data_IF_320940004906
#
_entry.id   IF_320940004906
#
_cell.length_a   1.000
_cell.length_b   1.000
_cell.length_c   1.000
_cell.angle_alpha   90.00
_cell.angle_beta   90.00
_cell.angle_gamma   90.00
#
_symmetry.space_group_name_H-M   'P 1'
#
loop_
_entity.id
_entity.type
_entity.pdbx_description
1 polymer ?
#
# COMPACT_ATOMS: atom_id res chain seq x y z
N UNK A 1 -34.45 -8.06 10.16
CA UNK A 1 -33.39 -7.35 9.40
C UNK A 1 -31.77 -7.72 10.19
N UNK A 2 -30.41 -8.34 10.20
CA UNK A 2 -29.60 -9.18 10.19
C UNK A 2 -28.49 -7.76 10.31
N UNK A 3 -27.35 -8.13 11.23
CA UNK A 3 -26.43 -7.16 11.48
C UNK A 3 -25.66 -7.26 10.08
N UNK A 4 -25.43 -7.89 9.52
CA UNK A 4 -25.02 -7.98 8.30
C UNK A 4 -25.25 -6.96 7.54
N UNK A 5 -26.55 -7.23 7.12
CA UNK A 5 -27.06 -6.08 6.28
C UNK A 5 -26.71 -4.44 6.56
N UNK A 6 -26.87 -4.23 7.53
CA UNK A 6 -26.40 -2.71 8.29
C UNK A 6 -24.91 -2.85 8.10
N UNK A 7 -24.31 -3.30 8.17
CA UNK A 7 -22.46 -3.00 8.06
C UNK A 7 -22.43 -3.01 6.63
N UNK A 8 -23.06 -3.72 5.89
CA UNK A 8 -22.53 -3.28 4.21
C UNK A 8 -23.04 -2.18 3.43
N UNK A 9 -23.66 -1.20 4.30
CA UNK A 9 -24.07 0.59 3.70
C UNK A 9 -23.01 1.23 4.46
N UNK A 10 -22.39 1.04 5.25
CA UNK A 10 -21.34 1.65 5.94
C UNK A 10 -20.06 1.57 4.70
N UNK A 11 -19.40 2.70 4.10
CA UNK A 11 -17.96 2.92 3.34
C UNK A 11 -17.09 2.57 4.19
N UNK A 12 -17.24 1.88 5.32
CA UNK A 12 -15.94 1.31 5.65
C UNK A 12 -15.03 0.22 5.45
N UNK A 13 -14.17 0.07 4.94
CA UNK A 13 -13.52 -1.30 5.20
C UNK A 13 -13.46 -2.43 6.28
N UNK A 14 -14.01 -3.37 5.66
CA UNK A 14 -14.04 -4.86 7.22
C UNK A 14 -12.69 -5.07 7.79
N UNK A 15 -11.71 -4.64 6.94
CA UNK A 15 -10.34 -5.12 7.61
C UNK A 15 -10.17 -3.64 8.16
N UNK A 16 -10.41 -2.79 8.15
CA UNK A 16 -10.30 -1.85 9.07
C UNK A 16 -10.64 -1.59 10.68
N UNK A 17 -11.90 -2.07 10.36
CA UNK A 17 -12.81 -2.32 11.64
C UNK A 17 -12.09 -3.16 12.05
N UNK A 18 -11.84 -4.60 11.93
CA UNK A 18 -11.39 -5.60 12.70
C UNK A 18 -9.86 -4.84 13.46
N UNK A 19 -9.10 -4.16 12.28
CA UNK A 19 -7.89 -3.08 13.06
C UNK A 19 -7.96 -2.64 14.26
N UNK A 20 -9.51 -2.07 13.99
CA UNK A 20 -9.49 -0.55 15.19
C UNK A 20 -10.19 -1.81 16.21
N UNK A 21 -11.08 -2.57 16.20
CA UNK A 21 -11.40 -3.83 16.99
C UNK A 21 -9.93 -4.56 17.50
N UNK A 22 -8.96 -4.56 17.21
CA UNK A 22 -7.76 -5.04 17.66
C UNK A 22 -7.21 -4.21 18.56
N UNK A 23 -6.81 -2.76 18.10
CA UNK A 23 -6.14 -1.86 18.79
C UNK A 23 -7.21 -1.51 19.98
N UNK A 24 -8.27 -1.77 19.89
CA UNK A 24 -9.18 -1.84 21.24
C UNK A 24 -8.97 -2.53 22.07
N UNK A 25 -8.66 -3.89 21.35
CA UNK A 25 -9.08 -5.08 22.24
C UNK A 25 -7.41 -4.95 23.15
N UNK A 26 -6.09 -4.45 22.82
CA UNK A 26 -4.92 -3.93 22.94
C UNK A 26 -4.70 -3.43 23.99
N UNK A 27 -5.36 -2.20 23.51
CA UNK A 27 -5.30 -1.01 24.54
C UNK A 27 -6.08 -1.52 26.19
N UNK A 28 -7.60 -2.48 25.93
CA UNK A 28 -7.98 -2.89 27.09
C UNK A 28 -7.39 -4.42 27.85
N UNK A 29 -6.69 -4.79 27.04
CA UNK A 29 -6.53 -6.43 27.18
C UNK A 29 -5.48 -6.48 26.60
N UNK A 30 -3.93 -5.63 26.75
CA UNK A 30 -2.37 -5.84 26.44
C UNK A 30 -1.64 -7.32 26.52
N UNK A 31 -1.16 -7.75 26.16
CA UNK A 31 -0.43 -8.47 26.03
C UNK A 31 0.52 -8.48 27.05
N UNK A 32 0.95 -9.29 27.71
CA UNK A 32 2.13 -9.10 29.28
C UNK A 32 2.85 -10.33 29.56
N UNK A 33 4.13 -10.27 30.12
CA UNK A 33 5.22 -10.81 30.53
C UNK A 33 5.07 -12.37 29.67
N UNK A 34 4.81 -13.93 30.17
CA UNK A 34 5.25 -14.98 29.72
C UNK A 34 4.36 -15.10 28.05
N UNK A 35 3.19 -14.06 28.21
CA UNK A 35 1.83 -14.15 26.98
C UNK A 35 2.64 -13.38 26.08
N UNK A 36 3.72 -12.45 26.19
CA UNK A 36 3.83 -11.66 24.99
C UNK A 36 5.46 -11.72 24.56
N UNK A 37 6.02 -13.10 25.40
CA UNK A 37 7.06 -13.80 24.87
C UNK A 37 6.57 -15.11 23.90
N UNK A 38 5.27 -15.38 24.42
CA UNK A 38 4.92 -15.85 23.16
C UNK A 38 4.20 -15.64 22.15
N UNK A 39 3.20 -14.24 21.69
CA UNK A 39 2.79 -13.76 21.19
C UNK A 39 4.41 -13.11 20.28
N UNK A 40 5.62 -12.93 20.50
CA UNK A 40 6.30 -12.71 19.54
C UNK A 40 7.18 -13.75 18.65
N UNK A 41 6.76 -14.51 19.35
CA UNK A 41 7.54 -15.83 18.39
C UNK A 41 6.32 -16.49 17.59
N UNK A 42 4.96 -16.44 17.98
CA UNK A 42 4.13 -16.51 17.12
C UNK A 42 3.97 -15.21 16.10
N UNK A 43 4.18 -14.12 16.41
CA UNK A 43 4.18 -13.19 15.21
C UNK A 43 5.61 -13.32 14.51
N UNK A 44 6.26 -13.81 14.82
CA UNK A 44 7.82 -13.85 13.90
C UNK A 44 7.38 -15.17 12.76
N UNK A 45 6.52 -16.13 13.41
CA UNK A 45 6.18 -17.14 12.36
C UNK A 45 5.42 -16.79 11.40
N UNK A 46 4.15 -16.58 12.20
CA UNK A 46 3.23 -15.78 11.00
C UNK A 46 3.68 -14.71 10.35
N UNK A 47 4.44 -13.89 10.28
CA UNK A 47 5.36 -13.00 9.19
C UNK A 47 6.13 -13.72 8.52
N UNK A 48 6.65 -14.93 8.89
CA UNK A 48 7.65 -15.63 8.24
C UNK A 48 6.52 -16.06 7.19
N UNK A 49 5.46 -16.73 7.40
CA UNK A 49 4.64 -17.79 6.47
C UNK A 49 4.19 -16.68 5.37
N UNK A 50 3.75 -15.48 5.98
CA UNK A 50 3.48 -14.34 5.53
C UNK A 50 3.95 -14.00 4.04
N UNK A 51 4.99 -13.76 4.17
CA UNK A 51 6.32 -13.64 2.96
C UNK A 51 6.61 -14.29 2.34
N UNK A 52 6.71 -16.06 3.27
CA UNK A 52 6.99 -17.25 2.20
C UNK A 52 5.29 -17.60 1.37
N UNK A 53 4.15 -16.89 1.96
CA UNK A 53 2.79 -16.99 0.94
C UNK A 53 2.72 -16.02 0.01
N UNK A 54 3.61 -14.86 0.22
CA UNK A 54 3.80 -13.64 -1.09
C UNK A 54 4.72 -13.98 -1.95
N UNK A 55 5.91 -15.10 -2.03
CA UNK A 55 6.67 -15.82 -2.84
C UNK A 55 6.19 -16.66 -3.69
N UNK A 56 5.21 -17.71 -2.74
CA UNK A 56 4.80 -18.43 -3.27
C UNK A 56 3.81 -18.25 -4.69
N UNK A 57 3.16 -16.67 -4.13
CA UNK A 57 2.08 -16.22 -5.20
C UNK A 57 2.70 -15.70 -6.78
N UNK A 58 3.79 -15.28 -6.35
CA UNK A 58 4.03 -14.37 -7.30
C UNK A 58 4.21 -15.27 -8.74
N UNK A 59 3.55 -15.12 -9.13
CA UNK A 59 3.43 -15.36 -10.87
C UNK A 59 4.20 -14.71 -12.07
N UNK A 60 4.98 -15.44 -12.39
CA UNK A 60 6.16 -14.48 -13.34
C UNK A 60 4.94 -14.55 -14.66
N UNK A 61 4.27 -15.00 -14.60
CA UNK A 61 3.64 -14.16 -16.26
C UNK A 61 2.55 -13.28 -15.72
N UNK A 62 2.43 -13.13 -14.12
CA UNK A 62 1.85 -11.79 -14.09
C UNK A 62 2.83 -10.32 -14.08
N UNK A 63 3.86 -10.87 -13.90
CA UNK A 63 4.85 -9.76 -13.75
C UNK A 63 5.17 -9.47 -15.58
N UNK A 64 5.04 -10.45 -16.42
CA UNK A 64 5.37 -10.09 -17.68
C UNK A 64 3.95 -9.93 -18.48
N UNK A 65 2.58 -9.80 -17.81
CA UNK A 65 1.16 -8.97 -18.48
C UNK A 65 1.41 -7.53 -17.71
N UNK A 66 1.73 -7.35 -16.60
CA UNK A 66 2.63 -6.07 -16.68
C UNK A 66 3.23 -5.19 -17.06
N UNK A 67 4.16 -5.81 -18.28
CA UNK A 67 5.26 -4.93 -19.03
C UNK A 67 4.47 -4.97 -20.18
N UNK A 68 3.08 -5.37 -20.44
CA UNK A 68 2.21 -5.04 -21.54
C UNK A 68 2.06 -3.34 -21.90
N UNK A 69 1.55 -2.79 -20.55
CA UNK A 69 1.19 -1.83 -20.22
C UNK A 69 2.98 -0.67 -19.35
N UNK A 70 4.06 -1.21 -20.21
CA UNK A 70 4.78 -0.52 -19.50
C UNK A 70 5.03 0.82 -19.12
N UNK A 71 4.42 1.62 -20.09
CA UNK A 71 4.39 3.15 -19.83
C UNK A 71 3.52 3.60 -18.39
N UNK A 72 2.74 3.07 -18.13
CA UNK A 72 1.84 3.38 -17.00
C UNK A 72 2.44 2.47 -15.97
N UNK A 73 2.69 1.28 -15.92
CA UNK A 73 3.51 0.39 -14.82
C UNK A 73 4.70 1.29 -14.00
N UNK A 74 5.57 1.62 -15.12
CA UNK A 74 7.04 2.36 -14.67
C UNK A 74 6.49 3.43 -14.52
N UNK A 75 5.43 4.50 -14.45
CA UNK A 75 5.18 5.24 -13.98
C UNK A 75 4.31 5.30 -12.14
N UNK A 76 3.87 4.61 -12.24
CA UNK A 76 3.06 3.82 -10.81
C UNK A 76 4.27 3.56 -10.06
N UNK A 77 5.33 2.85 -10.44
CA UNK A 77 6.50 2.39 -9.81
C UNK A 77 7.70 3.46 -9.25
N UNK A 78 8.20 4.48 -10.44
CA UNK A 78 8.38 5.05 -10.60
C UNK A 78 7.77 6.29 -9.41
N UNK A 79 6.65 6.53 -9.05
CA UNK A 79 5.81 7.07 -8.47
C UNK A 79 5.81 6.60 -6.46
N UNK A 80 6.16 4.96 -6.37
CA UNK A 80 6.00 4.24 -5.96
C UNK A 80 7.19 4.36 -5.18
N UNK A 81 8.27 3.97 -5.26
CA UNK A 81 9.75 3.77 -5.24
C UNK A 81 10.70 4.85 -5.69
N UNK A 82 10.42 5.52 -5.94
CA UNK A 82 11.15 6.89 -6.33
C UNK A 82 10.58 8.20 -6.03
N UNK A 83 9.43 8.92 -6.54
CA UNK A 83 9.34 10.22 -6.20
C UNK A 83 8.69 10.06 -4.24
N UNK A 84 7.73 9.17 -3.92
CA UNK A 84 7.30 8.40 -2.20
C UNK A 84 8.83 8.86 -1.18
N UNK A 85 10.21 7.85 -1.92
CA UNK A 85 11.02 8.08 -1.19
C UNK A 85 11.96 9.42 -1.11
N UNK A 86 11.73 9.94 -2.19
CA UNK A 86 12.38 11.43 -2.67
C UNK A 86 11.49 12.46 -1.74
N UNK A 87 10.31 12.34 -1.36
CA UNK A 87 9.47 13.02 -0.46
C UNK A 87 9.36 12.48 0.96
N UNK A 88 9.36 11.08 0.69
CA UNK A 88 10.75 10.83 2.73
C UNK A 88 11.80 11.68 2.66
N UNK A 89 12.69 12.05 1.80
CA UNK A 89 13.99 12.15 2.83
C UNK A 89 14.19 14.08 2.93
N UNK A 90 13.25 14.46 2.14
CA UNK A 90 12.65 15.83 2.59
C UNK A 90 11.75 15.79 3.96
N UNK A 91 10.32 15.06 4.14
CA UNK A 91 9.85 15.25 4.84
C UNK A 91 10.94 15.11 6.73
N UNK A 92 11.43 13.45 6.35
CA UNK A 92 12.39 13.54 7.02
C UNK A 92 13.24 14.40 8.44
N UNK A 93 14.05 15.34 7.99
CA UNK A 93 14.55 15.88 8.73
C UNK A 93 14.00 17.04 9.30
N UNK A 94 12.62 17.27 8.13
CA UNK A 94 11.50 18.33 8.99
C UNK A 94 10.71 17.78 9.94
N UNK A 95 10.06 16.84 9.88
CA UNK A 95 9.89 15.71 10.71
C UNK A 95 10.37 15.43 12.08
N UNK A 96 11.80 15.59 12.06
CA UNK A 96 12.53 15.27 12.79
C UNK A 96 12.69 16.49 13.83
N UNK A 97 12.49 17.31 13.70
CA UNK A 97 12.54 19.30 14.22
C UNK A 97 11.25 19.28 15.10
N UNK A 98 10.34 18.53 15.00
CA UNK A 98 9.22 18.72 15.24
C UNK A 98 8.47 17.42 16.19
N UNK A 99 8.63 16.19 15.85
CA UNK A 99 8.61 15.37 16.30
C UNK A 99 9.32 14.58 16.96
N UNK A 100 8.74 13.53 18.03
CA UNK A 100 9.90 12.34 18.43
C UNK A 100 10.26 11.69 17.25
N UNK A 101 12.03 10.75 17.61
CA UNK A 101 12.86 10.11 16.24
C UNK A 101 11.12 9.39 15.87
N UNK A 102 10.55 8.45 16.65
CA UNK A 102 9.80 7.45 16.33
C UNK A 102 8.76 7.42 15.43
N UNK A 103 8.00 8.59 15.18
CA UNK A 103 7.24 9.43 14.42
C UNK A 103 7.96 9.98 13.32
N UNK A 104 8.79 10.04 13.61
CA UNK A 104 9.62 10.55 11.99
C UNK A 104 10.22 9.89 11.31
N UNK A 105 10.37 8.95 11.82
CA UNK A 105 10.47 7.58 11.05
C UNK A 105 9.62 6.57 10.53
N UNK A 106 8.50 6.63 11.50
CA UNK A 106 7.42 6.05 10.97
C UNK A 106 6.54 6.99 9.34
N UNK A 107 7.00 8.01 9.78
CA UNK A 107 6.68 8.94 8.37
C UNK A 107 7.46 8.65 7.11
N UNK A 108 8.56 8.77 7.55
CA UNK A 108 9.96 8.30 6.59
C UNK A 108 9.37 6.75 5.63
N UNK A 109 9.54 5.93 6.88
CA UNK A 109 8.59 4.46 6.73
C UNK A 109 7.96 4.45 5.67
N UNK A 110 6.80 4.89 5.68
CA UNK A 110 5.71 4.98 4.70
C UNK A 110 6.18 5.37 3.54
N UNK A 111 6.77 6.90 3.15
CA UNK A 111 7.22 6.96 2.28
C UNK A 111 7.89 5.62 1.26
N UNK A 112 8.33 4.80 1.85
CA UNK A 112 9.37 3.40 1.11
C UNK A 112 8.07 2.18 0.64
N UNK A 113 7.09 2.13 1.40
CA UNK A 113 5.53 1.25 0.96
C UNK A 113 5.44 0.96 -0.37
N UNK A 114 5.10 -0.27 -0.48
CA UNK A 114 4.35 -0.39 -1.82
C UNK A 114 3.13 0.33 -2.10
N UNK A 115 2.74 0.21 -3.51
CA UNK A 115 0.91 0.94 -2.88
C UNK A 115 -0.43 0.10 -2.48
N UNK A 116 -1.33 0.56 -2.72
CA UNK A 116 -2.60 -0.23 -2.15
C UNK A 116 -3.46 -1.31 -3.19
N UNK A 117 -3.58 -2.95 -3.02
CA UNK A 117 -4.22 -3.44 -4.15
C UNK A 117 -5.67 -2.99 -4.26
N UNK A 118 -6.62 -3.46 -2.97
CA UNK A 118 -8.11 -3.33 -3.02
C UNK A 118 -8.87 -1.99 -3.02
N UNK A 119 -7.97 -0.99 -2.51
CA UNK A 119 -8.98 0.57 -2.71
C UNK A 119 -8.50 1.23 -3.80
N UNK A 120 -7.26 0.86 -4.62
CA UNK A 120 -6.86 1.43 -5.63
C UNK A 120 -7.61 1.01 -7.12
N UNK A 121 -7.93 -0.60 -7.02
CA UNK A 121 -8.92 -1.16 -7.58
C UNK A 121 -10.03 -1.15 -7.97
N UNK A 122 -11.16 -0.49 -6.26
CA UNK A 122 -12.25 -0.11 -6.46
C UNK A 122 -12.47 1.12 -6.75
N UNK A 123 -11.29 1.92 -6.20
CA UNK A 123 -11.95 3.58 -6.50
C UNK A 123 -11.34 3.86 -8.07
N UNK A 124 -10.60 2.87 -8.85
CA UNK A 124 -9.81 2.93 -10.39
C UNK A 124 -11.49 2.57 -11.11
N UNK A 125 -12.05 1.68 -10.44
CA UNK A 125 -13.46 1.10 -11.26
C UNK A 125 -14.50 2.14 -11.07
N UNK A 126 -14.89 2.74 -9.44
CA UNK A 126 -15.35 3.81 -9.60
C UNK A 126 -15.66 4.95 -9.92
N UNK A 127 -14.51 5.24 -10.84
CA UNK A 127 -14.20 6.32 -11.52
C UNK A 127 -14.16 6.19 -12.80
N UNK A 128 -14.24 5.22 -12.94
CA UNK A 128 -14.27 4.94 -14.58
C UNK A 128 -13.02 4.61 -15.47
N UNK A 129 -11.71 4.65 -14.57
CA UNK A 129 -10.49 4.36 -15.06
C UNK A 129 -10.33 2.64 -15.54
N UNK A 130 -8.76 2.72 -15.85
CA UNK A 130 -8.40 1.12 -16.09
C UNK A 130 -8.18 0.34 -15.23
N UNK A 131 -8.78 -0.55 -15.06
CA UNK A 131 -9.46 -1.19 -13.94
C UNK A 131 -8.25 -2.79 -14.07
N UNK A 132 -8.13 -3.27 -15.53
CA UNK A 132 -6.92 -4.24 -15.54
C UNK A 132 -5.49 -3.43 -15.12
N UNK A 133 -5.15 -2.17 -15.58
CA UNK A 133 -3.74 -1.79 -15.29
C UNK A 133 -3.93 -1.26 -14.14
N UNK A 134 -4.88 -1.34 -13.04
CA UNK A 134 -4.83 -0.73 -11.66
C UNK A 134 -4.40 -1.95 -11.18
N UNK A 135 -5.32 -3.47 -11.51
CA UNK A 135 -4.95 -4.45 -10.89
C UNK A 135 -3.69 -5.03 -10.74
N UNK A 136 -3.09 -4.85 -12.05
CA UNK A 136 -1.16 -5.19 -12.40
C UNK A 136 -0.71 -4.34 -11.91
N UNK A 137 -0.87 -2.42 -11.67
CA UNK A 137 0.13 -2.31 -11.23
C UNK A 137 0.46 -2.33 -9.84
N UNK A 138 -1.26 -2.61 -9.04
CA UNK A 138 -1.02 -2.64 -7.13
C UNK A 138 -1.08 -3.67 -6.89
N UNK A 139 -0.60 -4.82 -7.61
CA UNK A 139 -0.20 -6.12 -7.67
C UNK A 139 1.30 -6.37 -7.80
N UNK A 140 1.67 -5.99 -8.40
CA UNK A 140 3.41 -6.27 -8.91
C UNK A 140 3.74 -5.16 -7.63
N UNK A 141 3.59 -3.80 -7.54
CA UNK A 141 3.95 -3.01 -6.51
C UNK A 141 4.30 -3.38 -5.61
N UNK A 142 2.77 -4.33 -4.51
CA UNK A 142 2.94 -4.79 -4.08
C UNK A 142 4.06 -6.11 -3.35
N UNK A 143 4.56 -6.88 -4.68
CA UNK A 143 5.09 -7.76 -4.71
C UNK A 143 7.01 -7.41 -4.87
N UNK A 144 6.49 -6.48 -5.88
CA UNK A 144 8.09 -5.84 -5.63
C UNK A 144 8.56 -5.54 -3.92
N UNK A 145 7.53 -4.66 -3.22
CA UNK A 145 7.47 -3.69 -1.99
C UNK A 145 8.38 -4.73 -0.95
N UNK A 146 7.91 -6.15 -1.69
CA UNK A 146 8.41 -7.14 -0.40
C UNK A 146 9.94 -7.13 -0.76
N UNK A 147 10.45 -7.10 -1.65
CA UNK A 147 12.09 -6.98 -2.00
C UNK A 147 12.60 -5.74 -1.79
N UNK A 148 12.13 -4.51 -2.31
CA UNK A 148 12.47 -3.31 -2.69
C UNK A 148 11.97 -1.99 -1.54
N UNK A 149 11.52 -2.51 -0.61
CA UNK A 149 11.02 -1.74 0.39
C UNK A 149 11.96 -1.95 1.60
N UNK A 150 12.36 -3.31 2.11
CA UNK A 150 13.43 -3.55 3.22
C UNK A 150 14.96 -2.82 2.24
N UNK A 151 15.12 -3.20 1.11
CA UNK A 151 16.30 -2.72 0.21
C UNK A 151 16.31 -0.98 0.71
N UNK A 152 15.32 -0.44 0.57
CA UNK A 152 15.35 1.34 0.57
C UNK A 152 15.56 1.98 1.75
N UNK A 153 14.81 0.86 2.40
CA UNK A 153 15.31 1.42 4.45
C UNK A 153 16.40 0.85 4.51
N UNK A 154 17.09 -0.09 4.09
CA UNK A 154 18.72 -0.16 4.33
C UNK A 154 19.90 0.85 3.67
N UNK A 155 19.01 1.01 2.72
CA UNK A 155 20.23 2.20 1.48
C UNK A 155 19.73 3.32 2.49
N UNK A 156 18.47 3.84 2.56
CA UNK A 156 18.36 5.15 3.04
C UNK A 156 18.59 5.53 4.87
N UNK A 157 18.37 4.90 5.45
CA UNK A 157 17.81 5.00 6.61
C UNK A 157 19.28 4.71 7.19
N UNK A 158 20.49 4.43 6.45
CA UNK A 158 22.21 4.50 6.81
C UNK A 158 22.79 5.93 6.67
N UNK A 159 21.75 6.48 5.71
CA UNK A 159 23.01 7.83 4.93
C UNK A 159 22.36 8.54 5.80
N UNK A 160 21.02 8.67 6.52
CA UNK A 160 20.04 9.73 6.93
C UNK A 160 20.37 10.74 8.59
N UNK A 161 21.40 10.45 9.00
CA UNK A 161 21.98 11.00 10.32
C UNK A 161 21.01 10.49 11.27
N UNK A 162 20.16 9.52 11.53
CA UNK A 162 19.37 8.59 12.27
C UNK A 162 20.50 7.58 12.69
N UNK A 163 21.32 7.75 13.66
CA UNK A 163 22.17 6.96 13.94
C UNK A 163 21.52 5.84 14.91
N UNK A 164 20.20 5.18 14.42
CA UNK A 164 19.67 4.30 15.14
C UNK A 164 19.79 3.01 14.67
N UNK A 165 20.49 2.83 13.44
CA UNK A 165 20.25 1.61 12.50
C UNK A 165 22.03 0.89 12.44
N UNK A 166 22.10 0.16 12.83
CA UNK A 166 23.77 -0.75 12.43
C UNK A 166 23.18 -1.54 11.25
N UNK A 167 23.95 -1.32 10.25
CA UNK A 167 23.94 -2.07 8.37
C UNK A 167 23.68 -3.72 8.83
N UNK A 168 24.44 -4.21 9.87
CA UNK A 168 24.32 -5.29 10.53
C UNK A 168 22.94 -5.62 10.93
N UNK A 169 22.32 -4.72 11.47
CA UNK A 169 20.93 -4.97 11.84
C UNK A 169 19.54 -5.00 10.94
N UNK A 170 19.69 -3.77 9.90
CA UNK A 170 18.84 -3.78 9.18
C UNK A 170 19.30 -5.35 7.93
N UNK A 171 20.38 -5.53 7.23
CA UNK A 171 20.56 -6.59 6.81
C UNK A 171 20.02 -8.04 6.85
N UNK A 172 20.34 -8.14 8.81
CA UNK A 172 19.55 -9.43 8.98
C UNK A 172 18.10 -9.33 9.31
N UNK A 173 17.35 -8.12 9.25
CA UNK A 173 16.35 -8.14 9.46
C UNK A 173 15.65 -8.51 7.57
N UNK A 174 16.25 -7.25 6.92
CA UNK A 174 15.82 -7.46 5.25
C UNK A 174 16.12 -9.23 4.96
N UNK A 175 16.74 -9.63 5.35
CA UNK A 175 17.36 -11.72 5.16
C UNK A 175 16.26 -12.09 5.97
N UNK A 176 16.07 -11.68 6.68
CA UNK A 176 14.53 -12.67 7.76
C UNK A 176 12.95 -11.64 6.84
N UNK A 177 13.38 -11.27 6.06
CA UNK A 177 12.14 -11.32 4.94
C UNK A 177 12.67 -11.82 4.06
N UNK A 178 13.10 -11.16 3.13
CA UNK A 178 13.86 -11.70 2.14
C UNK A 178 14.03 -13.82 1.95
N UNK A 179 14.59 -14.05 2.81
CA UNK A 179 14.70 -15.38 3.12
C UNK A 179 13.17 -16.37 2.85
N UNK A 180 12.37 -16.06 3.24
CA UNK A 180 10.98 -16.79 3.13
C UNK A 180 10.33 -16.69 2.06
N UNK A 181 10.40 -15.23 1.60
CA UNK A 181 9.94 -14.98 0.23
C UNK A 181 10.81 -15.39 -0.89
N UNK A 182 12.03 -16.05 -0.81
CA UNK A 182 12.62 -16.34 -1.21
C UNK A 182 12.67 -18.06 -1.63
N UNK A 183 12.08 -18.54 -0.35
CA UNK A 183 11.83 -19.57 -0.40
C UNK A 183 10.38 -20.35 -1.23
N UNK A 184 9.45 -19.10 -0.76
CA UNK A 184 7.92 -19.53 -1.46
C UNK A 184 8.47 -19.20 -2.37
N UNK A 185 8.96 -18.40 -3.54
CA UNK A 185 9.53 -18.31 -5.01
C UNK A 185 9.74 -19.77 -5.36
N UNK A 186 10.52 -20.21 -4.58
CA UNK A 186 10.97 -22.19 -5.15
C UNK A 186 10.06 -22.75 -4.54
N UNK A 187 9.29 -22.63 -4.01
CA UNK A 187 8.25 -23.64 -3.33
C UNK A 187 6.99 -23.54 -4.86
N UNK A 188 7.14 -22.33 -5.23
CA UNK A 188 6.22 -21.73 -5.97
C UNK A 188 5.29 -22.61 -7.31
N UNK A 189 6.27 -23.74 -7.77
CA UNK A 189 5.74 -24.12 -8.70
C UNK A 189 5.05 -25.44 -8.40
N UNK A 190 5.30 -25.47 -7.22
CA UNK A 190 4.73 -26.97 -6.44
C UNK A 190 3.38 -26.76 -5.65
N UNK A 191 2.83 -25.14 -5.07
CA UNK A 191 2.25 -24.90 -4.12
C UNK A 191 1.42 -23.87 -4.79
N UNK A 192 1.67 -23.54 -5.77
CA UNK A 192 0.96 -22.11 -6.26
C UNK A 192 0.27 -22.16 -7.32
N UNK A 193 -0.28 -23.48 -7.51
CA UNK A 193 -1.65 -23.60 -8.27
C UNK A 193 -2.60 -24.23 -7.08
N UNK A 194 -2.46 -25.24 -6.02
CA UNK A 194 -3.17 -24.81 -5.28
C UNK A 194 -3.06 -23.60 -4.02
N UNK A 195 -2.45 -22.89 -3.91
CA UNK A 195 -2.90 -21.68 -3.32
C UNK A 195 -3.98 -20.90 -4.30
N UNK A 196 -3.84 -20.86 -5.61
CA UNK A 196 -4.56 -20.42 -6.50
C UNK A 196 -6.06 -20.37 -6.70
N UNK A 197 -6.40 -21.50 -5.81
CA UNK A 197 -7.45 -22.56 -6.16
C UNK A 197 -8.08 -22.33 -4.77
N UNK A 198 -6.81 -22.18 -3.73
CA UNK A 198 -7.69 -21.98 -2.02
C UNK A 198 -7.26 -20.60 -1.35
N UNK A 199 -7.73 -19.50 -2.30
CA UNK A 199 -7.70 -17.77 -2.23
C UNK A 199 -8.50 -18.04 -0.81
N UNK A 200 -9.65 -18.10 -0.27
CA UNK A 200 -9.82 -17.80 1.19
C UNK A 200 -8.86 -17.78 2.36
N UNK A 201 -8.15 -19.34 2.20
CA UNK A 201 -7.30 -19.25 3.00
C UNK A 201 -5.99 -18.34 3.33
N UNK A 202 -5.50 -17.70 2.16
CA UNK A 202 -4.49 -17.16 1.87
C UNK A 202 -4.96 -15.79 2.26
N UNK A 203 -6.10 -14.92 2.40
CA UNK A 203 -6.95 -14.34 2.87
C UNK A 203 -6.87 -14.34 4.25
N UNK A 204 -7.32 -15.07 4.79
CA UNK A 204 -7.05 -15.23 6.41
C UNK A 204 -5.82 -15.19 6.85
N UNK A 205 -4.82 -16.18 6.27
CA UNK A 205 -3.33 -16.06 6.79
C UNK A 205 -3.26 -14.83 6.91
N UNK A 206 -3.41 -13.91 5.69
CA UNK A 206 -2.86 -12.31 5.07
C UNK A 206 -3.56 -11.56 6.59
N UNK A 207 -4.52 -11.67 6.65
CA UNK A 207 -5.06 -10.61 7.38
C UNK A 207 -4.80 -11.25 8.88
N UNK A 208 -5.18 -12.35 8.92
CA UNK A 208 -4.85 -13.05 10.72
C UNK A 208 -3.12 -12.31 10.84
N UNK A 209 -2.21 -12.39 10.13
CA UNK A 209 -0.82 -11.92 10.17
C UNK A 209 -1.08 -10.41 10.82
N UNK A 210 -1.46 -9.91 10.23
CA UNK A 210 -1.40 -8.29 9.99
C UNK A 210 -2.15 -8.35 11.97
N UNK A 211 -3.64 -8.64 11.35
CA UNK A 211 -4.28 -8.48 13.17
C UNK A 211 -3.45 -8.79 14.27
N UNK A 212 -2.40 -10.04 14.18
CA UNK A 212 -1.96 -10.36 15.22
C UNK A 212 -0.94 -9.53 15.24
N UNK A 213 0.60 -8.82 14.32
CA UNK A 213 1.50 -8.26 14.16
C UNK A 213 0.77 -7.05 14.79
N UNK A 214 -0.72 -6.55 14.94
CA UNK A 214 -0.92 -5.27 14.80
C UNK A 214 -0.97 -5.19 16.78
N UNK A 215 -1.68 -6.65 16.90
CA UNK A 215 -1.99 -6.70 18.29
C UNK A 215 -0.93 -6.46 19.56
N UNK A 216 0.11 -7.62 19.15
CA UNK A 216 1.32 -7.61 19.72
C UNK A 216 2.15 -6.15 19.59
N UNK A 217 2.24 -5.39 18.86
CA UNK A 217 2.96 -3.87 18.62
C UNK A 217 1.92 -3.14 19.88
N UNK A 218 0.78 -3.18 19.35
CA UNK A 218 0.07 -2.03 20.29
C UNK A 218 -0.37 -2.67 21.66
N UNK A 219 -0.07 -3.86 21.74
CA UNK A 219 0.13 -4.25 23.90
C UNK A 219 1.43 -4.04 24.00
N UNK A 220 1.92 -4.62 23.11
CA UNK A 220 3.59 -3.74 23.99
C UNK A 220 3.72 -2.24 23.94
N UNK A 221 2.98 -1.37 23.01
CA UNK A 221 2.98 0.33 23.42
C UNK A 221 1.93 1.08 24.56
N UNK A 222 1.26 0.05 24.96
CA UNK A 222 0.41 0.44 25.81
C UNK A 222 1.12 -0.49 27.26
N UNK A 223 2.09 -1.34 27.35
CA UNK A 223 2.35 -2.20 28.93
C UNK A 223 3.58 -1.17 28.78
N UNK A 224 4.59 -0.28 27.36
CA UNK A 224 5.55 0.64 27.45
C UNK A 224 5.04 1.70 27.94
N UNK A 225 4.02 2.29 28.20
CA UNK A 225 3.29 3.81 28.49
C UNK A 225 3.25 4.52 27.42
N UNK A 226 4.01 4.29 26.11
CA UNK A 226 4.21 5.27 24.80
C UNK A 226 2.77 6.02 24.24
N UNK A 227 1.64 5.67 24.95
CA UNK A 227 0.35 6.25 24.36
C UNK A 227 0.08 7.69 25.44
N UNK A 228 0.44 7.36 26.52
CA UNK A 228 0.92 8.67 27.72
C UNK A 228 1.33 9.42 27.60
N UNK A 229 2.47 9.27 26.49
CA UNK A 229 3.85 10.32 26.50
C UNK A 229 3.57 11.02 24.85
N UNK A 230 2.38 10.79 24.24
CA UNK A 230 1.83 11.23 22.67
C UNK A 230 0.66 12.28 23.03
N UNK A 231 1.21 13.71 23.37
CA UNK A 231 0.22 14.86 22.88
C UNK A 231 -0.34 14.63 21.81
N UNK A 232 -1.59 15.82 21.98
CA UNK A 232 -2.28 15.72 20.87
C UNK A 232 -1.60 16.70 19.60
N UNK A 233 -0.98 17.64 19.91
CA UNK A 233 -0.13 18.20 18.99
C UNK A 233 0.75 17.53 18.19
N UNK A 234 1.23 16.39 18.91
CA UNK A 234 2.00 15.28 17.92
C UNK A 234 1.09 14.90 16.63
N UNK A 235 0.05 14.59 17.29
CA UNK A 235 -0.66 14.07 16.15
C UNK A 235 -1.51 14.77 15.17
N UNK A 236 -1.81 15.86 15.74
CA UNK A 236 -2.15 17.08 14.72
C UNK A 236 -0.92 17.31 13.71
N UNK A 237 0.13 17.36 14.39
CA UNK A 237 1.35 17.40 12.96
C UNK A 237 1.76 15.94 12.41
N UNK A 238 1.52 14.81 12.79
CA UNK A 238 1.36 13.65 11.89
C UNK A 238 0.69 13.49 10.86
N UNK A 239 -0.62 13.80 10.91
CA UNK A 239 -2.16 13.99 10.63
C UNK A 239 -1.57 15.49 9.38
N UNK A 240 -1.21 15.96 9.75
CA UNK A 240 -0.24 17.79 8.40
C UNK A 240 0.46 17.00 8.15
N UNK A 241 1.72 16.38 8.30
CA UNK A 241 2.84 15.56 7.29
C UNK A 241 2.32 14.49 6.31
N UNK A 242 1.40 13.98 6.92
CA UNK A 242 0.57 12.84 5.99
C UNK A 242 -0.48 13.24 4.68
N UNK A 243 -1.42 14.17 5.02
CA UNK A 243 -1.97 15.11 4.44
C UNK A 243 -0.51 16.20 3.25
N UNK A 244 0.14 16.59 3.62
CA UNK A 244 0.81 16.93 2.60
C UNK A 244 1.64 15.85 1.68
N UNK A 245 1.97 15.29 2.07
CA UNK A 245 2.80 13.79 1.89
C UNK A 245 1.48 13.30 0.62
N UNK A 246 0.12 13.22 0.96
CA UNK A 246 -0.70 12.56 -0.03
C UNK A 246 -1.19 13.50 -0.99
N UNK A 247 -1.01 15.29 -0.97
CA UNK A 247 -2.18 16.07 -1.70
C UNK A 247 -0.67 16.33 -2.63
N UNK A 248 0.99 16.29 -2.26
CA UNK A 248 1.69 16.42 -3.21
C UNK A 248 2.01 15.06 -4.15
N UNK A 249 2.01 13.65 -3.40
CA UNK A 249 1.86 12.77 -4.01
C UNK A 249 0.47 12.72 -5.21
N UNK A 250 -0.75 12.87 -5.08
CA UNK A 250 -1.77 12.85 -5.74
C UNK A 250 -1.50 14.29 -6.44
N UNK A 251 -0.91 15.60 -6.24
CA UNK A 251 -0.87 16.73 -7.26
C UNK A 251 0.09 15.98 -8.81
N UNK A 252 1.35 15.53 -8.21
CA UNK A 252 2.53 15.34 -9.17
C UNK A 252 2.01 14.12 -10.06
N UNK A 253 1.46 13.18 -9.40
CA UNK A 253 0.93 11.90 -10.28
C UNK A 253 -0.18 12.17 -11.12
N UNK A 254 -1.11 13.21 -10.93
CA UNK A 254 -2.28 13.43 -11.48
C UNK A 254 -1.77 14.69 -12.43
N UNK A 255 -0.54 15.62 -12.28
CA UNK A 255 -0.24 16.33 -13.47
C UNK A 255 0.75 15.92 -14.44
N UNK A 256 1.50 15.15 -14.03
CA UNK A 256 2.53 14.28 -14.99
C UNK A 256 1.82 13.47 -15.91
N UNK A 257 0.89 12.71 -15.14
CA UNK A 257 0.07 11.78 -16.36
C UNK A 257 -0.70 12.16 -17.16
N UNK A 258 -1.45 14.01 -16.82
CA UNK A 258 -1.82 14.55 -18.08
C UNK A 258 -0.37 15.05 -19.02
N UNK A 259 0.53 15.35 -18.54
CA UNK A 259 1.55 15.92 -19.05
C UNK A 259 2.05 14.90 -20.04
N UNK A 260 2.33 14.12 -19.72
CA UNK A 260 2.54 13.35 -20.72
C UNK A 260 1.85 12.09 -21.60
N UNK A 261 0.62 12.69 -21.32
CA UNK A 261 0.00 12.51 -22.69
C UNK A 261 -1.04 11.10 -22.75
N UNK A 262 -1.59 10.66 -20.76
CA UNK A 262 -2.12 9.67 -20.90
C UNK A 262 -3.52 9.57 -20.90
N UNK A 263 -4.46 8.51 -21.79
CA UNK A 263 -5.93 9.14 -21.69
C UNK A 263 -6.66 8.72 -20.28
N UNK A 264 -7.25 9.41 -19.94
CA UNK A 264 -8.53 9.33 -18.87
C UNK A 264 -8.46 8.46 -18.42
N UNK A 265 -8.57 7.37 -18.59
CA UNK A 265 -8.98 6.04 -17.10
C UNK A 265 -7.31 5.56 -17.66
N UNK A 266 -6.19 5.93 -18.37
CA UNK A 266 -5.15 5.05 -17.17
C UNK A 266 -4.48 6.89 -16.49
N UNK A 267 -5.01 8.02 -16.61
CA UNK A 267 -4.85 8.79 -15.86
C UNK A 267 -5.22 8.36 -14.37
N UNK A 268 -6.44 8.07 -14.34
CA UNK A 268 -7.02 7.79 -13.35
C UNK A 268 -6.57 6.18 -12.21
N UNK A 269 -5.96 5.33 -13.24
CA UNK A 269 -5.44 4.44 -12.62
C UNK A 269 -3.83 4.68 -12.23
N UNK A 270 -3.04 5.40 -12.84
CA UNK A 270 -2.02 6.13 -12.63
C UNK A 270 -2.04 7.19 -11.32
N UNK A 271 -3.27 8.17 -10.85
CA UNK A 271 -3.24 8.55 -10.16
C UNK A 271 -3.65 7.80 -8.62
N UNK A 272 -4.32 6.86 -8.89
CA UNK A 272 -5.01 5.91 -7.72
C UNK A 272 -3.93 5.18 -7.39
N UNK A 273 -3.25 4.25 -8.22
CA UNK A 273 -2.25 3.14 -7.92
C UNK A 273 -0.60 3.80 -6.90
N UNK A 274 -0.54 5.46 -7.87
CA UNK A 274 1.07 6.18 -7.91
C UNK A 274 0.76 7.17 -6.63
N UNK A 275 -0.41 6.82 -6.18
CA UNK A 275 -0.59 8.42 -4.77
C UNK A 275 -1.05 7.87 -3.11
N UNK A 276 -0.70 6.04 -3.73
CA UNK A 276 -1.58 5.46 -2.38
C UNK A 276 -0.03 4.51 -1.71
N UNK A 277 -0.44 4.21 -0.29
CA UNK A 277 0.34 3.35 0.40
C UNK A 277 -0.01 2.00 0.75
N UNK A 278 0.37 0.99 1.04
CA UNK A 278 -0.28 -0.29 1.55
C UNK A 278 0.21 -0.39 3.30
N UNK A 279 -0.90 -0.18 3.78
CA UNK A 279 -1.00 -0.36 5.14
C UNK A 279 -0.95 -2.13 5.73
N UNK A 280 -1.56 -3.04 4.74
CA UNK A 280 -1.77 -4.60 4.78
C UNK A 280 0.01 -4.85 4.34
N UNK A 281 0.56 -4.04 3.57
CA UNK A 281 2.35 -4.96 3.58
C UNK A 281 2.74 -4.30 4.79
N UNK A 282 3.19 -2.66 5.05
CA UNK A 282 3.74 -2.01 5.51
C UNK A 282 3.76 -2.47 7.25
N UNK A 283 2.56 -2.84 7.57
CA UNK A 283 2.42 -3.27 8.90
C UNK A 283 3.23 -4.99 9.32
N UNK A 284 3.35 -5.92 8.68
CA UNK A 284 3.98 -6.64 8.75
C UNK A 284 5.47 -6.70 8.65
N UNK A 285 5.88 -6.02 7.85
CA UNK A 285 7.27 -5.61 7.58
C UNK A 285 7.68 -4.30 8.45
N UNK A 286 6.92 -3.67 9.03
CA UNK A 286 7.25 -3.12 10.71
C UNK A 286 7.73 -3.67 11.41
N UNK A 287 6.55 -4.94 11.19
CA UNK A 287 6.70 -5.95 12.96
C UNK A 287 8.58 -6.61 12.64
N UNK A 288 9.10 -6.80 11.61
CA UNK A 288 10.26 -7.50 11.58
C UNK A 288 11.51 -5.91 11.73
N UNK A 289 10.85 -4.80 10.80
CA UNK A 289 12.39 -3.66 10.80
C UNK A 289 12.16 -3.02 11.69
N UNK A 290 11.49 -3.07 12.53
CA UNK A 290 11.38 -2.24 14.09
C UNK A 290 10.97 -3.22 15.42
N UNK A 291 11.29 -4.15 15.17
CA UNK A 291 10.96 -5.51 16.63
C UNK A 291 12.04 -4.56 17.92
N UNK A 292 11.48 -4.54 18.75
CA UNK A 292 12.24 -3.80 19.73
C UNK A 292 12.43 -2.24 19.92
N UNK A 293 11.66 -1.72 19.09
CA UNK A 293 11.58 -0.40 19.34
C UNK A 293 9.96 -0.05 18.90
N UNK A 294 9.82 1.20 19.72
CA UNK A 294 8.46 1.64 20.49
C UNK A 294 7.64 1.21 18.60
N UNK A 295 7.56 0.05 17.90
CA UNK A 295 6.64 -0.07 16.82
C UNK A 295 5.38 0.25 16.82
N UNK A 296 4.64 0.22 17.75
CA UNK A 296 3.32 1.13 17.70
C UNK A 296 3.14 2.33 17.28
N UNK A 297 4.60 3.55 17.83
CA UNK A 297 4.76 4.71 17.08
C UNK A 297 4.63 4.80 15.64
N UNK A 298 5.94 3.96 14.93
CA UNK A 298 6.66 4.18 13.73
C UNK A 298 5.45 3.40 13.13
N UNK A 299 4.26 2.42 13.08
CA UNK A 299 2.77 2.31 12.44
C UNK A 299 2.24 3.25 12.70
N UNK A 300 1.94 4.32 13.65
CA UNK A 300 1.13 5.23 14.22
C UNK A 300 0.36 6.23 12.36
N UNK A 301 2.10 7.01 11.85
CA UNK A 301 1.57 7.35 10.90
C UNK A 301 0.87 6.70 9.36
N UNK A 302 1.29 5.71 9.44
CA UNK A 302 1.07 4.64 8.36
C UNK A 302 -0.64 4.46 8.46
N UNK A 303 -1.41 4.08 9.94
CA UNK A 303 -2.52 4.11 10.08
C UNK A 303 -3.05 5.06 9.80
N UNK A 304 -3.24 6.49 10.27
CA UNK A 304 -3.38 7.59 10.11
C UNK A 304 -3.21 7.77 8.28
N UNK A 305 -2.28 8.06 8.08
CA UNK A 305 -2.02 8.36 6.20
C UNK A 305 -3.30 7.14 5.52
N UNK A 306 -3.33 6.06 5.56
CA UNK A 306 -4.45 5.23 5.34
C UNK A 306 -5.62 5.69 5.66
N UNK A 307 -6.28 6.34 6.57
CA UNK A 307 -7.52 6.71 7.02
C UNK A 307 -7.63 7.98 5.59
N UNK A 308 -6.59 8.91 5.93
CA UNK A 308 -6.55 10.05 5.12
C UNK A 308 -6.52 9.81 3.95
N UNK A 309 -6.05 8.53 3.35
CA UNK A 309 -5.71 8.47 1.84
C UNK A 309 -7.65 8.02 0.92
N UNK A 310 -8.15 7.12 2.13
CA UNK A 310 -9.19 6.47 1.50
C UNK A 310 -10.44 7.24 1.38
N UNK A 311 -10.38 8.63 2.55
CA UNK A 311 -11.52 9.84 2.44
C UNK A 311 -11.11 10.57 1.43
N UNK A 312 -9.88 10.67 0.91
CA UNK A 312 -9.41 11.79 -0.28
C UNK A 312 -9.45 11.06 -1.64
N UNK A 313 -9.29 9.88 -1.77
CA UNK A 313 -9.30 8.72 -2.96
C UNK A 313 -10.87 8.73 -3.11
N UNK A 314 -11.94 8.48 -2.48
CA UNK A 314 -13.13 8.35 -2.59
C UNK A 314 -14.12 9.41 -3.05
N UNK A 315 -13.51 10.98 -2.56
CA UNK A 315 -13.97 11.96 -2.78
C UNK A 315 -13.58 12.12 -4.11
N UNK A 316 -12.38 12.00 -4.28
CA UNK A 316 -11.54 12.38 -5.93
C UNK A 316 -12.14 11.30 -6.87
N UNK A 317 -12.65 9.85 -6.56
CA UNK A 317 -13.29 9.24 -7.18
C UNK A 317 -14.71 9.46 -7.47
N UNK A 318 -15.23 10.16 -6.96
CA UNK A 318 -16.63 10.27 -7.16
C UNK A 318 -16.29 11.85 -8.18
N UNK A 319 -15.70 12.88 -8.14
CA UNK A 319 -15.46 13.81 -8.78
C UNK A 319 -15.09 13.29 -10.40
N UNK A 320 -14.04 12.51 -10.57
CA UNK A 320 -14.01 11.57 -11.71
C UNK A 320 -14.78 10.83 -12.32
N UNK A 321 -15.67 10.05 -11.50
CA UNK A 321 -16.67 9.74 -12.03
C UNK A 321 -17.65 10.38 -12.81
N UNK A 322 -18.08 11.76 -12.14
CA UNK A 322 -19.16 12.83 -12.49
C UNK A 322 -18.48 13.54 -13.75
N UNK A 323 -17.12 13.51 -14.11
CA UNK A 323 -16.31 14.38 -15.11
C UNK A 323 -17.17 13.28 -16.22
N UNK A 324 -16.83 11.86 -15.88
CA UNK A 324 -16.83 10.65 -17.37
C UNK A 324 -18.29 10.43 -17.19
N UNK A 325 -19.24 10.84 -16.46
CA UNK A 325 -20.54 10.76 -16.84
C UNK A 325 -21.09 12.18 -17.70
N UNK A 326 -20.22 13.28 -17.54
CA UNK A 326 -20.72 14.53 -18.32
C UNK A 326 -19.94 14.24 -19.18
N UNK A 327 -19.35 13.41 -19.94
CA UNK A 327 -19.36 13.70 -21.72
C UNK A 327 -20.57 12.83 -22.31
N UNK A 328 -21.38 13.50 -23.20
CA UNK A 328 -22.13 12.61 -23.50
C UNK A 328 -21.98 11.54 -24.40
N UNK A 329 -21.97 10.67 -24.56
CA UNK A 329 -21.93 9.51 -26.00
C UNK A 329 -21.83 10.57 -27.44
N UNK A 330 -20.73 10.24 -27.65
CA UNK A 330 -21.11 10.17 -29.11
C UNK A 330 -22.34 9.99 -29.73
N UNK A 331 -23.06 11.09 -30.59
CA UNK A 331 -24.26 11.02 -31.38
C UNK A 331 -24.32 9.88 -32.08
N UNK A 332 -25.53 9.14 -32.32
CA UNK A 332 -25.44 7.78 -33.55
C UNK A 332 -24.82 8.65 -34.61
N UNK A 333 -24.63 9.82 -34.41
CA UNK A 333 -24.61 10.14 -36.08
C UNK A 333 -23.12 10.09 -36.25
N UNK A 334 -22.77 10.83 -34.97
CA UNK A 334 -20.58 11.14 -34.50
C UNK A 334 -20.33 9.22 -34.64
N UNK A 335 -20.74 8.77 -34.21
CA UNK A 335 -20.31 7.22 -34.08
C UNK A 335 -20.13 6.65 -35.67
N UNK A 336 -21.65 6.44 -36.47
CA UNK A 336 -21.69 6.37 -37.57
C UNK A 336 -20.82 7.36 -38.66
N UNK A 337 -19.91 8.41 -38.44
CA UNK A 337 -18.64 8.79 -39.10
C UNK A 337 -17.73 8.60 -38.50
N UNK A 338 -17.54 8.15 -37.70
CA UNK A 338 -16.05 7.78 -36.87
C UNK A 338 -16.36 6.36 -37.68
N UNK A 339 -17.37 5.43 -37.44
CA UNK A 339 -17.20 3.82 -38.14
C UNK A 339 -17.04 3.88 -39.77
N UNK A 340 -17.62 5.23 -40.26
CA UNK A 340 -17.47 5.46 -42.24
C UNK A 340 -15.67 6.07 -42.58
N UNK A 341 -15.23 6.69 -41.41
CA UNK A 341 -14.08 6.92 -41.44
C UNK A 341 -13.01 6.00 -41.34
N UNK A 342 -13.51 5.17 -40.24
CA UNK A 342 -12.59 3.79 -39.88
C UNK A 342 -12.49 2.78 -41.50
N UNK A 343 -13.67 2.67 -41.85
CA UNK A 343 -14.05 1.87 -43.09
C UNK A 343 -12.97 2.70 -44.22
N UNK A 344 -13.36 3.93 -44.42
CA UNK A 344 -12.46 5.04 -45.88
C UNK A 344 -11.24 4.72 -45.85
N UNK A 345 -10.99 4.72 -44.32
CA UNK A 345 -9.40 4.48 -44.19
C UNK A 345 -8.35 3.03 -44.42
N UNK A 346 -9.41 2.30 -43.53
CA UNK A 346 -9.00 0.97 -43.92
C UNK A 346 -8.94 0.38 -45.59
N UNK A 347 -10.19 1.04 -46.50
CA UNK A 347 -10.33 0.77 -47.83
C UNK A 347 -9.22 1.78 -48.52
N UNK A 348 -8.50 2.91 -47.93
CA UNK A 348 -7.43 3.54 -48.56
C UNK A 348 -6.07 2.85 -48.66
N UNK A 349 -5.83 2.02 -48.07
CA UNK A 349 -4.61 1.22 -46.93
C UNK A 349 -4.57 -0.07 -47.84
N UNK A 350 -5.80 -0.45 -48.95
CA UNK A 350 -5.81 -1.70 -49.48
C UNK A 350 -6.27 -1.72 -51.12
N UNK A 351 -5.83 -0.35 -51.53
CA UNK A 351 -5.52 -0.40 -52.62
C UNK A 351 -4.09 -0.73 -53.40
N UNK A 352 -3.07 -1.13 -54.07
CA UNK A 352 -1.88 -1.69 -54.29
C UNK A 352 -1.03 -0.28 -54.93
#
# INVERSE_FOLDING_TARGET
MSLRSRLRRIPVDRFLLMLIATVAIAAVLPARGEVAEAFDWITYGAIALLFFLYGARLSPQAVWAGLLHWRLQGFVFLSTFALFPLIGLLVAPLAGRVLPAELALGLFYLTLLPSTVQSSIAFTSIAGGNVPAALTSASVSNMLGVVVTPALVLLLASGGGAGAFSFDSIEKIALQILAPFVAGQIARPLIGGWLARHKPVTVVVDRGSILLVVYAAFSEGVVAGVWLSLGWQQLLIVVLFDVAILAVALSITTLLARKLGFNKQDEIAIVFCGSKKSMATGIPMAGILFAGHAMALVVLPLMLFHQIQLFACAALAQRYARQTRAVPPPSVAEAAAEERDSVDRAAATTNP
#
